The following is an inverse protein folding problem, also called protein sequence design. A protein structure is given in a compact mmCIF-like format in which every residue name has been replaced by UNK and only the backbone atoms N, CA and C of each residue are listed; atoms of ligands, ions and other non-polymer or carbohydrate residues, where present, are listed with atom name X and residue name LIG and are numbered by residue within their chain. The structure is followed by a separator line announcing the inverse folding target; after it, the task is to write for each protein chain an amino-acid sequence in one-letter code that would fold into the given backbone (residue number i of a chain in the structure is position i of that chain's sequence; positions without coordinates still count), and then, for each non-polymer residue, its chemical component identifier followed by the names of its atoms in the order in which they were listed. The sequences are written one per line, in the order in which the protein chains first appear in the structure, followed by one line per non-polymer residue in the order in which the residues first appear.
data_IF_543264484393
#
_entry.id   IF_543264484393
#
_cell.length_a   1.000
_cell.length_b   1.000
_cell.length_c   1.000
_cell.angle_alpha   90.00
_cell.angle_beta   90.00
_cell.angle_gamma   90.00
#
_symmetry.space_group_name_H-M   'P 1'
#
loop_
_entity.id
_entity.type
_entity.pdbx_description
1 polymer ?
#
# COMPACT_ATOMS: atom_id res chain seq x y z
N UNK A 1 -15.19 -27.06 -72.19
CA UNK A 1 -14.84 -25.85 -70.94
C UNK A 1 -15.11 -26.03 -69.80
N UNK A 2 -14.46 -26.53 -69.05
CA UNK A 2 -14.83 -26.33 -67.35
C UNK A 2 -14.52 -25.03 -66.14
N UNK A 3 -15.38 -24.57 -66.08
CA UNK A 3 -15.57 -23.18 -65.34
C UNK A 3 -14.75 -23.94 -63.89
N UNK A 4 -13.86 -23.58 -63.67
CA UNK A 4 -13.78 -23.42 -62.07
C UNK A 4 -13.73 -22.22 -61.15
N UNK A 5 -14.47 -22.46 -60.64
CA UNK A 5 -15.25 -21.07 -59.88
C UNK A 5 -13.79 -21.41 -58.44
N UNK A 6 -13.04 -20.09 -58.11
CA UNK A 6 -11.59 -20.17 -56.93
C UNK A 6 -12.66 -19.25 -55.94
N UNK A 7 -13.38 -19.89 -55.08
CA UNK A 7 -14.09 -19.18 -53.69
C UNK A 7 -12.54 -19.09 -53.05
N UNK A 8 -12.60 -17.72 -52.84
CA UNK A 8 -11.61 -16.82 -51.82
C UNK A 8 -12.25 -17.08 -50.28
N UNK A 9 -11.67 -17.90 -49.45
CA UNK A 9 -12.18 -18.07 -48.11
C UNK A 9 -11.18 -16.68 -47.42
N UNK A 10 -11.72 -15.66 -46.95
CA UNK A 10 -10.88 -14.21 -46.66
C UNK A 10 -11.11 -15.45 -44.91
N UNK A 11 -10.08 -15.03 -44.46
CA UNK A 11 -9.65 -15.94 -42.92
C UNK A 11 -9.35 -14.54 -42.44
N UNK A 12 -11.12 -14.00 -41.85
CA UNK A 12 -11.65 -12.79 -40.69
C UNK A 12 -10.41 -13.40 -39.56
N UNK A 13 -9.48 -13.04 -39.36
CA UNK A 13 -8.64 -13.61 -37.86
C UNK A 13 -9.06 -11.90 -36.96
N UNK A 14 -9.79 -11.51 -36.57
CA UNK A 14 -10.22 -10.94 -35.44
C UNK A 14 -9.43 -11.61 -34.59
N UNK A 15 -8.00 -11.16 -34.00
CA UNK A 15 -7.33 -11.19 -33.04
C UNK A 15 -7.89 -10.12 -32.39
N UNK A 16 -8.75 -10.26 -31.49
CA UNK A 16 -9.15 -9.47 -30.28
C UNK A 16 -7.80 -10.36 -29.27
N UNK A 17 -7.12 -9.19 -29.31
CA UNK A 17 -5.94 -9.11 -28.19
C UNK A 17 -6.94 -8.48 -27.26
N UNK A 18 -7.31 -9.49 -26.53
CA UNK A 18 -7.59 -9.18 -25.31
C UNK A 18 -6.46 -8.68 -24.15
N UNK A 19 -6.12 -7.80 -23.93
CA UNK A 19 -4.97 -6.98 -23.40
C UNK A 19 -5.67 -7.83 -21.73
N UNK A 20 -4.45 -8.36 -21.29
CA UNK A 20 -5.05 -9.52 -19.71
C UNK A 20 -5.57 -7.81 -18.84
N UNK A 21 -6.36 -8.08 -18.22
CA UNK A 21 -6.74 -6.73 -17.18
C UNK A 21 -5.41 -6.39 -16.53
N UNK A 22 -4.20 -7.52 -15.82
CA UNK A 22 -3.18 -7.20 -15.19
C UNK A 22 -2.49 -6.16 -15.51
N UNK A 23 -2.42 -5.75 -16.99
CA UNK A 23 -1.26 -5.37 -18.24
C UNK A 23 -1.70 -3.68 -17.54
N UNK A 24 -2.46 -3.37 -16.88
CA UNK A 24 -2.63 -1.94 -16.33
C UNK A 24 -2.39 -1.34 -15.16
N UNK A 25 -2.33 -2.34 -14.30
CA UNK A 25 -1.69 -1.72 -13.07
C UNK A 25 -0.25 -1.21 -13.27
N UNK A 26 0.26 -0.60 -12.73
CA UNK A 26 1.22 0.19 -12.45
C UNK A 26 1.96 1.03 -11.59
N UNK A 27 3.03 1.00 -11.14
CA UNK A 27 3.75 2.46 -9.94
C UNK A 27 2.86 3.26 -10.48
N UNK A 28 2.46 4.06 -9.94
CA UNK A 28 1.69 5.57 -9.91
C UNK A 28 0.43 5.82 -10.17
N UNK A 29 -0.37 4.33 -11.02
CA UNK A 29 -1.80 4.43 -10.60
C UNK A 29 -3.00 4.69 -9.66
N UNK A 30 -3.35 5.19 -9.72
CA UNK A 30 -4.44 5.76 -9.08
C UNK A 30 -5.56 5.19 -8.30
N UNK A 31 -5.62 4.69 -7.03
CA UNK A 31 -6.96 4.13 -6.12
C UNK A 31 -7.74 4.93 -6.41
N UNK A 32 -9.18 4.45 -6.77
CA UNK A 32 -10.70 5.15 -6.11
C UNK A 32 -11.10 4.86 -4.99
N UNK A 33 -12.08 5.66 -4.77
CA UNK A 33 -13.04 5.13 -4.11
C UNK A 33 -14.11 4.44 -4.15
N UNK A 34 -14.14 4.25 -4.98
CA UNK A 34 -15.35 3.08 -5.79
C UNK A 34 -14.65 1.50 -5.79
N UNK A 35 -12.78 1.42 -5.75
CA UNK A 35 -12.43 0.28 -6.07
C UNK A 35 -11.95 0.31 -7.36
N UNK A 36 -11.97 0.92 -8.44
CA UNK A 36 -11.04 0.73 -9.69
C UNK A 36 -9.89 1.19 -9.65
N UNK A 37 -8.78 1.13 -9.99
CA UNK A 37 -7.43 1.52 -10.55
C UNK A 37 -7.55 1.79 -11.72
N UNK A 38 -6.76 3.14 -11.50
CA UNK A 38 -7.22 3.76 -13.08
C UNK A 38 -5.76 4.57 -13.82
N UNK A 39 -5.45 4.83 -14.62
CA UNK A 39 -3.95 5.11 -15.37
C UNK A 39 -4.23 6.56 -14.97
N UNK A 40 -3.46 7.68 -14.92
CA UNK A 40 -3.25 8.92 -14.67
C UNK A 40 -4.24 9.54 -15.59
N UNK A 41 -4.12 9.24 -16.99
CA UNK A 41 -5.21 9.89 -18.09
C UNK A 41 -6.85 9.58 -17.98
N UNK A 42 -6.49 8.10 -17.77
CA UNK A 42 -8.18 7.83 -17.27
C UNK A 42 -8.64 8.12 -15.89
N UNK A 43 -8.21 8.84 -14.80
CA UNK A 43 -8.39 9.42 -13.83
C UNK A 43 -8.78 10.39 -13.90
N UNK A 44 -7.93 11.50 -14.70
CA UNK A 44 -8.12 12.87 -14.89
C UNK A 44 -9.43 13.09 -15.64
N UNK A 45 -10.14 12.17 -16.83
CA UNK A 45 -11.69 12.00 -17.35
C UNK A 45 -12.46 11.08 -16.51
N UNK A 46 -12.16 10.62 -15.21
CA UNK A 46 -13.09 9.78 -14.20
C UNK A 46 -14.11 10.54 -13.53
N UNK A 47 -13.79 11.45 -13.25
CA UNK A 47 -14.40 12.12 -11.98
C UNK A 47 -14.78 11.67 -10.51
N UNK A 48 -13.79 10.51 -10.59
CA UNK A 48 -13.61 10.17 -9.02
C UNK A 48 -12.60 10.57 -8.07
N UNK A 49 -13.01 10.24 -6.78
CA UNK A 49 -12.01 10.57 -5.98
C UNK A 49 -10.80 9.50 -5.93
N UNK A 50 -9.74 9.80 -5.44
CA UNK A 50 -8.67 9.45 -5.18
C UNK A 50 -8.55 9.10 -3.79
N UNK A 51 -7.98 7.46 -3.83
CA UNK A 51 -7.73 7.51 -2.28
C UNK A 51 -6.55 6.84 -1.80
N UNK A 52 -5.88 6.45 -2.39
CA UNK A 52 -4.56 5.87 -2.75
C UNK A 52 -3.57 5.87 -4.20
N UNK A 53 -2.42 5.97 -3.81
CA UNK A 53 -1.12 5.80 -5.09
C UNK A 53 -0.31 4.80 -5.12
N UNK A 54 -0.46 3.66 -6.01
CA UNK A 54 0.19 2.37 -6.53
C UNK A 54 1.62 2.73 -6.40
N UNK A 55 2.25 2.12 -5.34
CA UNK A 55 3.57 2.30 -5.19
C UNK A 55 4.95 0.93 -5.25
N UNK A 56 3.87 -0.39 -5.22
CA UNK A 56 4.63 -1.35 -5.88
C UNK A 56 3.55 -2.05 -6.56
N UNK A 57 4.03 -3.14 -7.64
CA UNK A 57 3.30 -4.08 -7.92
C UNK A 57 4.20 -5.54 -8.01
N UNK A 58 3.76 -6.65 -8.13
CA UNK A 58 4.32 -7.88 -7.71
C UNK A 58 3.74 -9.04 -9.01
N UNK A 59 4.59 -9.64 -9.02
CA UNK A 59 4.37 -11.23 -9.18
C UNK A 59 4.25 -12.46 -9.19
N UNK A 60 5.01 -11.87 -8.01
CA UNK A 60 5.51 -12.91 -6.71
C UNK A 60 4.65 -13.50 -6.24
N UNK A 61 3.89 -15.05 -6.42
CA UNK A 61 3.16 -15.98 -5.35
C UNK A 61 3.07 -15.79 -4.48
N UNK A 62 4.03 -15.73 -3.86
CA UNK A 62 4.35 -15.90 -2.37
C UNK A 62 4.15 -14.35 -1.86
N UNK A 63 3.62 -13.65 -2.36
CA UNK A 63 3.38 -12.07 -1.69
C UNK A 63 2.14 -11.92 -1.98
N UNK A 64 1.23 -11.58 -0.72
CA UNK A 64 0.28 -11.04 -0.73
C UNK A 64 -0.45 -10.02 -1.72
N UNK A 65 -1.46 -10.45 -2.46
CA UNK A 65 -2.25 -9.66 -4.07
C UNK A 65 -1.44 -9.14 -4.87
N UNK A 66 -1.89 -8.47 -6.13
CA UNK A 66 -0.89 -7.53 -6.82
C UNK A 66 0.11 -6.88 -6.33
N UNK A 67 -0.34 -5.92 -5.59
CA UNK A 67 0.82 -4.95 -5.30
C UNK A 67 -0.11 -4.05 -3.96
N UNK A 68 0.79 -2.86 -3.88
CA UNK A 68 0.14 -2.43 -2.81
C UNK A 68 0.11 -0.54 -2.89
N UNK A 69 -0.93 -0.17 -2.65
CA UNK A 69 -1.24 1.53 -2.47
C UNK A 69 -0.98 2.12 -1.58
N UNK A 70 0.02 3.09 -1.54
CA UNK A 70 -0.13 4.39 -0.48
C UNK A 70 -1.52 5.31 -0.40
N UNK A 71 -2.37 5.38 0.79
CA UNK A 71 -3.03 6.67 1.24
C UNK A 71 -2.69 7.39 0.38
N UNK A 72 -3.17 8.87 0.13
CA UNK A 72 -3.13 10.07 -0.08
C UNK A 72 -2.79 11.03 0.45
N UNK A 73 -3.40 10.84 2.17
CA UNK A 73 -2.81 11.84 3.49
C UNK A 73 -2.80 10.76 4.37
N UNK A 74 -1.40 11.25 5.32
CA UNK A 74 -1.25 10.56 6.81
C UNK A 74 -2.22 10.92 7.53
N UNK A 75 -2.06 9.73 8.45
CA UNK A 75 -2.91 9.93 9.89
C UNK A 75 -2.21 10.72 10.92
N UNK A 76 -2.77 11.10 11.61
CA UNK A 76 -2.70 12.22 12.86
C UNK A 76 -1.75 10.85 13.69
N UNK A 77 -0.92 11.98 14.50
CA UNK A 77 0.52 11.38 15.25
C UNK A 77 -0.82 10.10 16.36
N UNK A 78 -0.21 8.54 16.15
CA UNK A 78 -1.00 7.88 17.72
C UNK A 78 -0.20 7.33 17.98
N UNK A 79 -0.24 6.45 19.13
CA UNK A 79 1.09 5.70 19.55
C UNK A 79 1.01 4.39 19.19
N UNK A 80 2.27 3.30 18.83
CA UNK A 80 1.87 2.17 18.42
C UNK A 80 0.78 1.01 19.39
N UNK A 81 1.34 1.70 20.65
CA UNK A 81 0.37 0.73 21.79
C UNK A 81 0.51 1.89 22.79
N UNK A 82 -1.02 1.64 23.64
CA UNK A 82 -1.17 2.53 24.38
C UNK A 82 -0.45 2.35 26.15
N UNK A 83 0.43 0.87 26.25
CA UNK A 83 1.28 1.14 27.09
C UNK A 83 2.44 0.09 26.86
N UNK A 84 3.31 -0.21 27.45
CA UNK A 84 5.20 -0.72 27.09
C UNK A 84 4.37 -1.94 28.01
N UNK A 85 5.24 -3.39 27.42
CA UNK A 85 5.70 -4.44 28.69
C UNK A 85 4.77 -5.66 27.94
N UNK A 86 4.26 -4.91 26.66
CA UNK A 86 3.08 -5.98 25.82
C UNK A 86 4.09 -6.50 24.58
N UNK A 87 4.22 -8.07 24.17
CA UNK A 87 4.81 -7.97 23.02
C UNK A 87 3.04 -8.50 22.18
N UNK A 88 3.05 -7.53 21.14
CA UNK A 88 1.51 -7.62 20.51
C UNK A 88 1.76 -8.48 19.17
N UNK A 89 2.64 -9.74 19.12
CA UNK A 89 2.45 -10.64 18.23
C UNK A 89 2.85 -10.50 16.75
N UNK A 90 3.53 -9.30 16.58
CA UNK A 90 4.07 -9.15 15.18
C UNK A 90 4.90 -9.90 15.07
N UNK A 91 5.33 -10.21 13.41
CA UNK A 91 6.81 -11.34 12.87
C UNK A 91 7.93 -10.24 13.27
N UNK A 92 8.13 -8.93 13.71
CA UNK A 92 9.23 -8.65 14.11
C UNK A 92 10.29 -8.50 12.82
N UNK A 93 10.10 -9.18 11.75
CA UNK A 93 10.58 -9.41 10.29
C UNK A 93 10.72 -7.95 9.25
N UNK A 94 12.32 -7.35 9.67
CA UNK A 94 12.34 -5.85 8.99
C UNK A 94 12.36 -6.41 7.41
N UNK A 95 12.17 -7.86 6.63
CA UNK A 95 12.61 -8.08 5.42
C UNK A 95 10.97 -8.13 5.10
N UNK A 96 10.09 -8.97 6.08
CA UNK A 96 9.11 -9.21 5.44
C UNK A 96 7.80 -8.38 4.95
N UNK A 97 6.94 -9.00 3.90
CA UNK A 97 5.93 -7.45 3.61
C UNK A 97 4.52 -8.14 3.83
N UNK A 98 4.62 -8.10 5.31
CA UNK A 98 3.40 -8.54 6.55
C UNK A 98 2.74 -7.32 7.32
N UNK A 99 2.61 -6.21 6.67
CA UNK A 99 1.87 -5.35 6.98
C UNK A 99 0.88 -5.58 7.68
N UNK A 100 -0.21 -6.17 6.91
CA UNK A 100 -1.41 -6.48 7.06
C UNK A 100 -1.74 -7.76 8.23
N UNK A 101 -0.83 -8.44 8.14
CA UNK A 101 -1.09 -9.43 9.46
C UNK A 101 -0.44 -9.59 10.49
N UNK A 102 0.81 -7.96 10.51
CA UNK A 102 0.88 -7.18 11.90
C UNK A 102 -0.31 -6.12 12.35
N UNK A 103 -0.77 -5.95 11.14
CA UNK A 103 -1.71 -4.89 11.76
C UNK A 103 -3.00 -5.75 12.41
N UNK A 104 -3.18 -6.19 11.88
CA UNK A 104 -4.37 -7.65 12.52
C UNK A 104 -3.51 -7.82 13.88
N UNK A 105 -2.37 -8.95 14.18
CA UNK A 105 -2.19 -8.75 15.13
C UNK A 105 -2.08 -7.61 15.96
N UNK A 106 -2.01 -6.51 16.05
CA UNK A 106 -1.77 -5.26 16.86
C UNK A 106 -3.13 -4.82 17.39
N UNK A 107 -4.30 -5.07 16.09
CA UNK A 107 -5.53 -4.73 16.27
C UNK A 107 -6.40 -6.19 17.42
N UNK A 108 -6.09 -7.32 17.60
CA UNK A 108 -6.69 -8.05 18.29
C UNK A 108 -6.11 -8.48 19.41
N UNK A 109 -4.61 -8.16 19.92
CA UNK A 109 -4.12 -7.85 21.10
C UNK A 109 -4.86 -7.50 22.04
N UNK A 110 -4.99 -8.22 23.45
CA UNK A 110 -6.10 -8.18 24.42
C UNK A 110 -5.80 -7.33 25.36
N UNK A 111 -4.25 -7.71 25.79
CA UNK A 111 -3.44 -7.06 27.00
C UNK A 111 -3.08 -5.66 26.75
N UNK A 112 -3.14 -4.96 25.48
CA UNK A 112 -2.86 -3.84 25.24
C UNK A 112 -3.31 -2.96 24.06
N UNK A 113 -4.30 -2.03 23.64
CA UNK A 113 -4.84 -1.52 22.56
C UNK A 113 -3.67 -1.02 21.89
N UNK A 114 -3.41 -0.92 20.45
CA UNK A 114 -2.96 -0.23 19.33
C UNK A 114 -3.80 1.11 18.62
N UNK A 115 -3.54 2.00 19.29
CA UNK A 115 -4.57 3.36 18.63
C UNK A 115 -4.11 3.44 17.14
N UNK A 116 -3.30 2.90 16.66
CA UNK A 116 -3.03 3.27 15.25
C UNK A 116 -3.61 2.11 14.78
N UNK A 117 -3.46 0.83 14.75
CA UNK A 117 -3.81 -0.46 14.45
C UNK A 117 -5.86 0.00 14.18
N UNK A 118 -6.29 0.48 15.56
CA UNK A 118 -8.00 0.85 15.71
C UNK A 118 -7.92 1.87 14.37
N UNK A 119 -7.61 2.64 14.57
CA UNK A 119 -7.70 4.02 13.98
C UNK A 119 -7.37 3.24 12.17
N UNK A 120 -6.49 2.51 11.58
CA UNK A 120 -6.79 2.41 9.98
C UNK A 120 -7.81 1.28 10.00
N UNK A 121 -8.39 0.11 10.79
CA UNK A 121 -9.38 -0.83 10.65
C UNK A 121 -10.56 -0.17 10.16
N UNK A 122 -10.51 1.14 10.98
CA UNK A 122 -11.92 1.87 10.04
C UNK A 122 -11.85 2.56 8.96
N UNK A 123 -10.89 2.65 7.98
CA UNK A 123 -10.63 2.86 6.98
C UNK A 123 -10.66 1.89 5.57
N UNK A 124 -11.94 1.55 5.90
CA UNK A 124 -12.60 0.47 4.88
C UNK A 124 -12.58 0.82 3.22
N UNK A 125 -11.69 0.21 2.42
CA UNK A 125 -11.87 -0.01 1.02
C UNK A 125 -11.72 -0.87 0.20
N UNK A 126 -12.60 -1.37 -0.40
CA UNK A 126 -12.60 -2.49 -1.65
C UNK A 126 -12.85 -3.87 -1.07
N UNK A 127 -13.64 -3.39 0.75
CA UNK A 127 -13.76 -4.89 0.89
C UNK A 127 -13.04 -5.46 1.95
N UNK A 128 -11.77 -4.74 1.97
CA UNK A 128 -10.82 -4.49 3.19
C UNK A 128 -10.43 -3.58 3.65
N UNK A 129 -10.12 -3.66 5.17
CA UNK A 129 -9.07 -2.74 5.82
C UNK A 129 -7.98 -2.03 4.87
N UNK A 130 -7.76 -0.82 5.86
CA UNK A 130 -6.26 -0.46 5.28
C UNK A 130 -5.67 -1.21 6.54
N UNK A 131 -4.06 -0.94 6.60
CA UNK A 131 -3.08 -1.12 7.86
C UNK A 131 -1.91 -0.09 7.00
N UNK A 132 -1.39 -0.43 8.60
CA UNK A 132 -0.06 0.13 8.44
C UNK A 132 1.08 -0.97 7.81
N UNK A 133 1.93 -0.10 7.39
CA UNK A 133 2.80 -0.95 6.34
C UNK A 133 3.72 -1.16 7.11
N UNK A 134 4.82 -2.44 6.76
CA UNK A 134 5.90 -2.89 7.86
C UNK A 134 7.08 -2.29 7.11
N UNK A 135 8.23 -2.50 7.67
CA UNK A 135 9.25 -2.03 7.49
C UNK A 135 9.98 -2.47 6.10
N UNK A 136 9.36 -3.48 5.79
CA UNK A 136 9.79 -3.84 3.95
C UNK A 136 8.89 -3.18 2.99
N UNK A 137 7.53 -3.11 3.74
CA UNK A 137 6.65 -2.14 2.84
C UNK A 137 7.17 -0.92 2.61
N UNK A 138 7.75 0.08 3.82
CA UNK A 138 7.78 1.08 3.61
C UNK A 138 9.30 1.07 2.90
N UNK A 139 10.01 0.83 3.12
CA UNK A 139 11.60 0.40 1.80
C UNK A 139 10.71 0.64 0.05
N UNK A 140 10.11 -0.19 0.03
CA UNK A 140 9.45 -0.28 -1.16
C UNK A 140 8.56 1.19 -1.60
N UNK A 141 8.02 1.86 -0.57
CA UNK A 141 7.33 3.24 -0.83
C UNK A 141 9.06 4.32 -1.03
N UNK A 142 9.85 3.80 -0.32
CA UNK A 142 10.90 5.00 0.00
C UNK A 142 11.72 5.07 -1.65
N UNK A 143 11.95 3.99 -2.18
CA UNK A 143 12.26 3.48 -3.43
C UNK A 143 11.58 4.30 -4.42
N UNK A 144 10.68 4.79 -4.14
CA UNK A 144 9.73 5.45 -5.66
C UNK A 144 9.02 6.80 -5.20
N UNK A 145 9.04 6.84 -3.99
CA UNK A 145 8.66 7.95 -3.32
C UNK A 145 8.29 9.24 -3.76
N UNK A 146 9.63 10.04 -4.69
CA UNK A 146 9.43 11.35 -5.38
C UNK A 146 8.65 11.10 -6.37
N UNK A 147 8.26 10.10 -7.04
CA UNK A 147 7.52 9.91 -7.87
C UNK A 147 5.87 9.88 -7.23
N UNK A 148 5.87 8.75 -6.40
CA UNK A 148 4.94 8.60 -5.55
C UNK A 148 3.95 10.01 -5.09
N UNK A 149 5.09 11.10 -4.83
CA UNK A 149 4.57 12.13 -3.94
C UNK A 149 3.84 13.39 -5.08
N UNK A 150 4.64 13.20 -6.44
CA UNK A 150 4.22 13.95 -7.33
C UNK A 150 2.33 13.64 -7.86
N UNK A 151 2.76 12.13 -8.21
CA UNK A 151 1.54 11.57 -8.14
C UNK A 151 -0.06 12.06 -7.33
N UNK A 152 0.25 11.84 -5.58
CA UNK A 152 -0.19 12.90 -4.82
C UNK A 152 -0.78 13.74 -4.76
N UNK A 153 0.71 14.53 -5.02
CA UNK A 153 0.10 16.04 -5.12
C UNK A 153 -1.00 16.38 -6.37
N UNK A 154 -0.49 15.84 -7.71
CA UNK A 154 -1.55 15.63 -8.71
C UNK A 154 -3.21 15.45 -8.67
N UNK A 155 -3.34 14.38 -7.79
CA UNK A 155 -4.55 14.06 -7.00
C UNK A 155 -5.49 14.64 -6.03
N UNK A 156 -4.65 16.00 -5.77
CA UNK A 156 -5.24 17.04 -4.45
C UNK A 156 -4.77 16.23 -3.26
N UNK A 157 -4.14 15.45 -2.75
CA UNK A 157 -3.23 14.52 -1.51
C UNK A 157 -2.54 15.16 -1.06
N UNK A 158 -2.00 14.78 -0.15
CA UNK A 158 -0.63 15.61 0.78
C UNK A 158 0.22 14.54 0.40
N UNK A 159 1.10 14.88 -0.31
CA UNK A 159 2.87 14.84 -0.13
C UNK A 159 2.98 13.96 0.50
N UNK A 160 3.79 12.86 1.26
CA UNK A 160 4.46 12.16 2.17
C UNK A 160 5.81 13.29 2.59
N UNK A 161 6.01 13.55 3.60
CA UNK A 161 6.60 14.72 3.94
C UNK A 161 8.11 14.03 3.93
N UNK A 162 9.17 14.61 3.66
CA UNK A 162 10.69 13.91 3.25
C UNK A 162 11.37 14.98 3.66
N UNK A 163 11.18 16.32 4.73
CA UNK A 163 11.78 16.39 5.48
C UNK A 163 12.33 16.38 6.75
N UNK A 164 13.50 16.84 7.44
CA UNK A 164 14.05 16.14 9.14
C UNK A 164 12.94 16.63 10.17
N UNK A 165 11.98 17.25 9.92
CA UNK A 165 11.12 17.69 10.63
C UNK A 165 9.51 16.43 10.91
N UNK A 166 9.41 16.02 10.40
CA UNK A 166 8.62 15.08 9.59
C UNK A 166 8.57 14.09 8.76
N UNK A 167 9.67 13.55 8.81
CA UNK A 167 9.79 12.16 7.47
C UNK A 167 9.81 10.77 8.51
N UNK A 168 9.45 11.05 9.48
CA UNK A 168 9.90 9.77 10.50
C UNK A 168 7.87 8.79 10.52
N UNK A 169 8.12 7.94 9.97
CA UNK A 169 6.20 7.41 9.91
C UNK A 169 6.81 5.74 11.15
N UNK A 170 5.59 5.73 11.44
CA UNK A 170 5.32 3.92 11.92
C UNK A 170 5.39 3.10 11.02
N UNK A 171 6.41 2.02 11.48
CA UNK A 171 5.65 0.64 10.46
C UNK A 171 4.78 -0.06 11.41
N UNK A 172 4.18 -1.19 11.11
CA UNK A 172 3.58 -2.14 12.07
C UNK A 172 4.49 -3.37 12.58
N UNK A 173 5.94 -3.03 12.48
CA UNK A 173 6.77 -4.10 12.43
C UNK A 173 7.88 -3.81 14.05
N UNK A 174 7.51 -4.82 15.07
CA UNK A 174 7.82 -4.60 16.93
C UNK A 174 9.47 -4.88 16.72
N UNK A 175 10.19 -4.29 17.65
CA UNK A 175 11.55 -4.48 17.28
C UNK A 175 12.22 -6.34 18.07
N UNK A 176 12.37 -7.04 17.31
CA UNK A 176 13.57 -8.26 17.39
C UNK A 176 14.42 -8.37 18.84
N UNK A 177 13.57 -9.06 19.84
CA UNK A 177 14.71 -9.02 20.98
C UNK A 177 13.72 -7.86 22.09
N UNK A 178 13.10 -6.82 21.81
CA UNK A 178 12.83 -6.05 22.92
C UNK A 178 11.27 -5.37 21.81
N UNK A 179 10.13 -6.40 21.36
CA UNK A 179 8.65 -6.54 21.00
C UNK A 179 7.92 -5.58 22.21
N UNK A 180 7.64 -6.09 23.60
CA UNK A 180 7.34 -5.49 24.79
C UNK A 180 7.10 -3.92 24.82
N UNK A 181 8.40 -3.69 23.84
CA UNK A 181 8.48 -2.21 24.77
C UNK A 181 8.93 -0.99 23.23
N UNK A 182 9.60 -1.59 22.13
CA UNK A 182 9.73 -1.00 21.12
C UNK A 182 9.55 -1.21 19.35
N UNK A 183 8.58 -0.24 18.95
CA UNK A 183 8.45 -0.77 17.45
C UNK A 183 9.65 0.51 16.64
N UNK A 184 9.52 -0.02 14.91
CA UNK A 184 10.47 0.85 14.18
C UNK A 184 9.71 2.06 13.44
N UNK A 185 10.49 2.82 13.57
CA UNK A 185 10.13 4.15 12.77
C UNK A 185 10.90 3.83 11.70
N UNK A 186 10.58 4.46 10.33
CA UNK A 186 10.97 4.44 8.94
C UNK A 186 11.49 5.68 8.21
N UNK A 187 12.68 6.46 8.30
CA UNK A 187 12.76 7.66 7.80
C UNK A 187 12.43 8.02 6.29
N UNK A 188 11.48 8.41 5.23
CA UNK A 188 11.14 8.65 3.85
C UNK A 188 12.22 9.73 3.63
N UNK A 189 13.20 10.47 4.75
CA UNK A 189 14.02 10.79 3.81
C UNK A 189 15.39 10.20 3.49
N UNK A 190 15.97 9.60 4.44
CA UNK A 190 17.19 8.57 4.28
C UNK A 190 16.83 7.40 4.61
N UNK A 191 15.55 6.85 4.38
CA UNK A 191 15.39 4.95 4.04
C UNK A 191 16.27 4.22 5.30
N UNK A 192 16.50 5.10 7.13
CA UNK A 192 16.85 4.19 7.72
C UNK A 192 15.38 4.04 8.82
N UNK A 193 15.93 3.32 9.90
CA UNK A 193 15.25 2.63 10.61
C UNK A 193 15.57 3.22 11.97
N UNK A 194 14.45 3.67 13.03
CA UNK A 194 15.04 3.70 14.22
C UNK A 194 13.87 3.36 15.11
N UNK A 195 14.82 2.40 16.22
CA UNK A 195 14.25 1.89 17.61
C UNK A 195 13.68 2.97 17.84
N UNK A 196 12.26 2.92 18.52
CA UNK A 196 11.59 3.72 19.59
C UNK A 196 10.43 3.23 20.33
N UNK A 197 10.71 3.52 21.74
CA UNK A 197 8.67 3.55 22.44
C UNK A 197 7.69 3.47 21.64
N UNK A 198 7.13 2.16 22.57
CA UNK A 198 5.62 2.13 21.38
C UNK A 198 4.37 3.10 21.88
N UNK A 199 5.02 3.43 22.90
CA UNK A 199 3.94 4.51 24.20
C UNK A 199 4.11 5.83 23.57
N UNK A 200 5.13 6.11 22.20
CA UNK A 200 5.35 7.84 21.79
C UNK A 200 4.35 7.89 20.25
N UNK A 201 3.96 9.07 20.37
CA UNK A 201 2.59 9.17 18.87
C UNK A 201 3.74 9.83 18.13
N UNK A 202 3.70 9.10 17.15
CA UNK A 202 4.15 9.30 15.70
C UNK A 202 3.08 9.46 14.14
N UNK A 203 3.51 10.05 13.15
CA UNK A 203 2.78 9.77 12.23
C UNK A 203 2.73 8.36 11.47
N UNK A 204 1.63 7.99 10.81
CA UNK A 204 2.09 6.50 9.86
C UNK A 204 1.01 7.09 8.64
N UNK A 205 0.98 6.11 7.41
CA UNK A 205 0.43 6.70 6.38
C UNK A 205 -0.09 4.81 6.13
N UNK A 206 -0.95 4.88 5.69
CA UNK A 206 -2.15 3.73 5.59
C UNK A 206 -1.73 3.02 4.23
N UNK A 207 -1.67 1.89 4.12
CA UNK A 207 -1.25 1.35 3.04
C UNK A 207 -2.70 0.00 2.51
N UNK A 208 -3.04 -0.31 1.46
CA UNK A 208 -3.78 -0.82 0.97
C UNK A 208 -3.04 -2.24 0.33
N UNK A 209 -3.45 -3.55 0.10
CA UNK A 209 -3.24 -4.45 -1.10
C UNK A 209 -4.06 -4.58 -2.12
N UNK A 210 -3.75 -4.37 -3.34
CA UNK A 210 -4.70 -4.66 -4.88
C UNK A 210 -4.48 -6.36 -4.86
N UNK A 211 -6.01 -6.57 -4.55
CA UNK A 211 -6.01 -8.21 -5.06
C UNK A 211 -7.13 -8.15 -6.32
N UNK A 212 -7.57 -7.43 -7.36
CA UNK A 212 -8.11 -7.35 -8.34
C UNK A 212 -8.09 -5.63 -9.07
N UNK A 213 -7.91 -5.87 -10.26
CA UNK A 213 -8.06 -4.10 -11.13
C UNK A 213 -9.11 -4.28 -11.77
N UNK A 214 -10.05 -3.48 -11.81
CA UNK A 214 -11.13 -3.34 -11.83
C UNK A 214 -11.46 -2.44 -12.72
#
# INVERSE_FOLDING_TARGET
MALICLTSVSCDCDHDLEVPFASSLAVGSVVCSDGSVLTDGEFDRSGKEAVGIVFHVTRDPGIEGLGYAVYIRDMEPLAFADSLGVDQGTSASITAEDGNANTYALFTAEDVSSPMAVKVFDLWAYGQSAYVPSVRQLALLYDVREYVNGRIAAVGGEPINLSADGCWLWSSTEVEGQKEDKAWLYSMQSGVIQETPKDQPHRFRPVITIYNVK
#
